data_IF_103368242850
#
_entry.id   IF_103368242850
#
_cell.length_a   1.000
_cell.length_b   1.000
_cell.length_c   1.000
_cell.angle_alpha   90.00
_cell.angle_beta   90.00
_cell.angle_gamma   90.00
#
_symmetry.space_group_name_H-M   'P 1'
#
loop_
_entity.id
_entity.type
_entity.pdbx_description
1 polymer ?
#
# COMPACT_ATOMS: atom_id res chain seq x y z
N UNK A 1 13.54 17.59 -4.38
CA UNK A 1 12.44 17.29 -3.78
C UNK A 1 12.27 16.01 -3.28
N UNK A 2 11.68 15.46 -2.39
CA UNK A 2 11.77 13.91 -2.15
C UNK A 2 10.18 13.42 -2.04
N UNK A 3 9.73 12.83 -2.45
CA UNK A 3 8.13 12.25 -1.89
C UNK A 3 8.38 10.34 -2.03
N UNK A 4 7.97 10.53 -0.47
CA UNK A 4 7.91 8.84 0.20
C UNK A 4 6.60 8.89 0.29
N UNK A 5 6.25 7.34 -0.26
CA UNK A 5 5.39 6.51 -0.36
C UNK A 5 5.26 4.66 0.36
N UNK A 6 3.92 4.82 1.18
CA UNK A 6 4.45 3.41 2.01
C UNK A 6 2.57 2.91 1.36
N UNK A 7 3.19 1.75 0.92
CA UNK A 7 1.87 0.53 1.00
C UNK A 7 1.89 -0.47 1.62
N UNK A 8 -0.46 -0.03 2.10
CA UNK A 8 -0.21 -0.77 3.21
C UNK A 8 -1.83 -1.86 2.61
N UNK A 9 -1.95 -3.04 2.70
CA UNK A 9 -2.89 -3.57 2.22
C UNK A 9 -2.71 -5.18 2.47
N UNK A 10 -3.48 -6.24 2.15
CA UNK A 10 -3.49 -7.21 2.42
C UNK A 10 -2.77 -8.16 1.45
N UNK A 11 -2.14 -9.43 1.78
CA UNK A 11 -1.09 -10.17 1.05
C UNK A 11 -1.92 -10.05 -0.42
N UNK A 12 -1.37 -10.38 -1.67
CA UNK A 12 -1.41 -10.33 -3.00
C UNK A 12 -2.62 -9.56 -3.25
N UNK A 13 -2.36 -8.53 -2.90
CA UNK A 13 -3.08 -7.13 -3.50
C UNK A 13 -2.41 -6.40 -4.79
N UNK A 14 -1.54 -6.81 -4.66
CA UNK A 14 -0.49 -5.86 -5.77
C UNK A 14 0.37 -4.34 -5.29
N UNK A 15 0.04 -4.25 -3.96
CA UNK A 15 1.62 -3.38 -3.34
C UNK A 15 2.92 -3.20 -3.92
N UNK A 16 3.28 -4.28 -4.05
CA UNK A 16 4.93 -4.23 -4.79
C UNK A 16 5.07 -4.05 -6.11
N UNK A 17 3.73 -4.46 -7.15
CA UNK A 17 3.84 -4.01 -8.43
C UNK A 17 3.41 -2.65 -8.80
N UNK A 18 2.55 -2.21 -7.36
CA UNK A 18 2.28 -0.43 -7.67
C UNK A 18 3.17 0.50 -7.40
N UNK A 19 3.98 -0.26 -5.94
CA UNK A 19 5.14 0.48 -5.88
C UNK A 19 6.71 0.55 -7.00
N UNK A 20 6.58 -0.74 -7.65
CA UNK A 20 7.41 -0.70 -8.54
C UNK A 20 7.26 0.24 -9.79
N UNK A 21 6.11 0.23 -10.03
CA UNK A 21 5.22 1.12 -11.38
C UNK A 21 5.62 2.63 -10.50
N UNK A 22 5.57 2.78 -8.98
CA UNK A 22 5.65 4.17 -9.14
C UNK A 22 6.96 4.33 -8.86
N UNK A 23 8.09 3.92 -8.61
CA UNK A 23 9.41 4.51 -8.97
C UNK A 23 9.91 3.50 -10.30
N UNK A 24 9.47 3.19 -11.03
CA UNK A 24 9.68 2.93 -12.43
C UNK A 24 10.57 1.88 -12.64
N UNK A 25 10.84 1.02 -11.56
CA UNK A 25 11.97 -0.14 -11.69
C UNK A 25 11.29 -0.78 -10.85
N UNK A 26 12.00 -2.46 -11.22
CA UNK A 26 11.41 -3.46 -10.54
C UNK A 26 12.37 -3.77 -8.98
N UNK A 27 12.13 -3.23 -8.09
CA UNK A 27 12.70 -2.54 -6.86
C UNK A 27 12.18 -3.74 -5.78
N UNK A 28 10.94 -4.14 -5.79
CA UNK A 28 10.25 -5.35 -4.98
C UNK A 28 9.48 -6.36 -5.39
N UNK A 29 10.18 -7.86 -5.03
CA UNK A 29 9.63 -9.26 -5.60
C UNK A 29 8.17 -8.51 -5.30
N UNK A 30 7.38 -8.61 -7.14
CA UNK A 30 6.16 -8.69 -6.98
C UNK A 30 5.81 -10.42 -7.00
N UNK A 31 4.77 -10.82 -6.62
CA UNK A 31 4.45 -12.30 -6.74
C UNK A 31 2.56 -12.21 -6.32
N UNK A 32 1.98 -12.66 -7.44
CA UNK A 32 0.88 -13.22 -7.05
C UNK A 32 0.63 -14.58 -6.44
N UNK A 33 1.27 -14.97 -5.49
CA UNK A 33 1.44 -16.16 -4.89
C UNK A 33 0.92 -15.87 -3.69
N UNK A 34 -0.25 -16.43 -2.54
CA UNK A 34 -0.21 -15.88 -1.32
C UNK A 34 1.08 -16.69 -0.30
N UNK A 35 1.76 -17.32 -1.31
CA UNK A 35 2.63 -17.83 -0.28
C UNK A 35 3.55 -16.80 -0.42
N UNK A 36 3.77 -15.91 -0.67
CA UNK A 36 4.96 -15.41 -1.84
C UNK A 36 5.29 -13.82 -0.91
N UNK A 37 5.10 -13.77 0.08
CA UNK A 37 5.06 -12.92 1.12
C UNK A 37 6.41 -11.74 1.18
N UNK A 38 6.06 -10.30 1.14
CA UNK A 38 7.26 -9.90 1.86
C UNK A 38 7.38 -9.86 3.10
N UNK A 39 8.00 -10.68 3.38
CA UNK A 39 8.38 -10.88 5.11
C UNK A 39 9.01 -10.00 6.10
N UNK A 40 9.32 -9.04 5.45
CA UNK A 40 9.97 -7.70 5.81
C UNK A 40 9.89 -6.42 5.06
N UNK A 41 9.55 -5.13 6.22
CA UNK A 41 9.63 -3.40 5.48
C UNK A 41 10.67 -3.73 4.89
N UNK A 42 10.89 -3.50 3.37
CA UNK A 42 11.52 -2.78 2.35
C UNK A 42 11.83 -1.57 1.75
N UNK A 43 12.57 -0.94 1.61
CA UNK A 43 12.86 0.19 1.36
C UNK A 43 13.52 0.84 -0.13
N UNK A 44 12.99 1.32 -1.06
CA UNK A 44 13.67 1.15 -2.24
C UNK A 44 13.58 3.10 -2.99
N UNK A 45 14.50 3.51 -3.47
CA UNK A 45 14.07 4.54 -4.52
C UNK A 45 14.81 4.74 -5.69
N UNK A 46 14.05 5.71 -6.65
CA UNK A 46 14.47 6.15 -7.85
C UNK A 46 14.36 8.13 -7.90
N UNK A 47 15.37 8.65 -9.09
CA UNK A 47 15.40 9.27 -9.36
C UNK A 47 14.68 9.64 -10.88
N UNK A 48 13.41 10.27 -10.56
CA UNK A 48 12.81 10.91 -12.06
C UNK A 48 12.38 11.79 -12.13
N UNK A 49 12.85 12.61 -13.62
CA UNK A 49 12.69 13.90 -13.77
C UNK A 49 13.19 14.88 -12.55
N UNK A 50 14.14 14.52 -12.01
CA UNK A 50 14.90 15.35 -10.92
C UNK A 50 14.52 15.24 -9.38
N UNK A 51 13.29 14.35 -9.13
CA UNK A 51 12.78 13.74 -7.95
C UNK A 51 13.11 12.77 -7.44
N UNK A 52 13.10 12.73 -6.95
CA UNK A 52 13.97 11.19 -5.48
C UNK A 52 12.14 10.70 -5.29
N UNK A 53 11.91 9.75 -5.98
CA UNK A 53 11.13 8.74 -5.35
C UNK A 53 11.26 7.82 -4.62
N UNK A 54 10.59 7.54 -3.29
CA UNK A 54 11.09 6.77 -2.31
C UNK A 54 9.59 5.40 -2.23
N UNK A 55 9.95 4.74 -2.10
CA UNK A 55 9.09 4.01 -1.42
C UNK A 55 8.65 2.48 -0.47
N UNK A 56 8.34 2.41 0.58
CA UNK A 56 8.45 1.63 1.15
C UNK A 56 7.09 0.59 1.02
N UNK A 57 7.94 -0.96 1.01
CA UNK A 57 6.95 -2.08 0.74
C UNK A 57 6.77 -2.70 2.26
N UNK A 58 5.50 -2.96 2.56
CA UNK A 58 5.30 -3.43 3.65
C UNK A 58 5.00 -5.19 3.79
N UNK A 59 5.05 -5.91 4.81
CA UNK A 59 4.47 -7.15 4.65
C UNK A 59 2.92 -6.84 4.94
N UNK A 60 2.30 -8.28 3.65
CA UNK A 60 0.90 -7.69 3.87
C UNK A 60 0.17 -8.35 4.82
N UNK A 61 -0.64 -7.72 5.54
CA UNK A 61 -1.48 -8.35 6.73
C UNK A 61 -2.77 -8.99 6.15
N UNK A 62 -2.46 -10.03 7.34
CA UNK A 62 -3.60 -11.47 6.85
C UNK A 62 -4.63 -11.33 8.27
N UNK A 63 -5.85 -11.93 7.90
CA UNK A 63 -6.37 -11.56 8.83
C UNK A 63 -6.56 -12.75 9.98
N UNK A 64 -5.53 -13.87 10.27
CA UNK A 64 -5.30 -14.53 11.01
C UNK A 64 -4.20 -14.20 12.23
N UNK A 65 -5.11 -14.04 13.23
CA UNK A 65 -5.00 -13.76 14.66
C UNK A 65 -3.64 -13.14 15.56
N UNK A 66 -2.39 -13.66 14.63
CA UNK A 66 -1.22 -13.50 15.99
C UNK A 66 -0.22 -12.85 15.00
N UNK A 67 0.07 -13.14 13.64
CA UNK A 67 0.93 -12.69 12.60
C UNK A 67 0.65 -11.33 12.11
N UNK A 68 -0.56 -11.07 12.72
CA UNK A 68 -1.03 -9.69 12.07
C UNK A 68 -0.36 -8.81 13.41
N UNK A 69 -0.33 -8.89 14.54
CA UNK A 69 -0.42 -8.12 15.21
C UNK A 69 1.29 -7.74 15.28
N UNK A 70 2.00 -8.58 15.24
CA UNK A 70 3.64 -8.78 14.97
C UNK A 70 3.87 -8.24 13.69
N UNK A 71 3.30 -8.26 12.59
CA UNK A 71 3.46 -7.33 11.34
C UNK A 71 3.39 -5.96 11.66
N UNK A 72 2.22 -5.99 12.35
CA UNK A 72 1.86 -4.29 12.78
C UNK A 72 2.46 -3.70 13.34
N UNK A 73 3.44 -4.19 14.44
CA UNK A 73 4.02 -3.93 15.76
C UNK A 73 5.56 -3.61 14.80
N UNK A 74 5.80 -4.60 14.41
CA UNK A 74 7.23 -4.47 12.95
C UNK A 74 6.87 -3.16 12.36
N UNK A 75 6.40 -3.53 11.90
CA UNK A 75 6.15 -1.97 10.95
C UNK A 75 5.61 -0.76 11.87
N UNK A 76 5.03 -0.41 12.65
CA UNK A 76 4.99 0.88 13.25
C UNK A 76 6.50 0.80 14.39
N UNK A 77 7.64 0.21 14.81
CA UNK A 77 8.83 0.07 15.08
C UNK A 77 9.73 0.92 13.84
N UNK A 78 9.37 0.16 12.85
CA UNK A 78 9.90 0.90 11.25
C UNK A 78 10.00 2.15 11.27
N UNK A 79 8.42 2.47 11.36
CA UNK A 79 7.88 3.99 10.99
C UNK A 79 8.88 4.83 11.63
N UNK A 80 8.63 4.92 13.12
CA UNK A 80 9.19 5.13 14.04
C UNK A 80 10.42 5.90 14.12
N UNK A 81 11.15 4.72 13.59
CA UNK A 81 12.98 4.89 13.22
C UNK A 81 13.36 5.35 11.96
N UNK A 82 12.08 5.42 11.12
CA UNK A 82 12.25 5.89 10.12
C UNK A 82 12.08 7.67 9.96
N UNK A 83 13.68 8.32 9.60
CA UNK A 83 13.64 9.79 9.57
C UNK A 83 12.95 10.79 8.82
N UNK A 84 13.15 10.03 7.50
CA UNK A 84 12.70 10.97 6.26
C UNK A 84 11.08 11.18 6.14
N UNK A 85 10.38 10.61 6.99
CA UNK A 85 8.93 11.18 6.84
C UNK A 85 7.82 10.75 5.38
N UNK A 86 7.17 10.90 5.59
CA UNK A 86 6.04 9.56 4.55
C UNK A 86 4.92 10.96 4.22
N UNK A 87 5.40 11.05 3.01
CA UNK A 87 3.79 11.79 2.13
C UNK A 87 2.85 11.44 2.40
N UNK A 88 2.72 9.93 1.45
CA UNK A 88 1.64 9.40 1.22
C UNK A 88 1.22 8.06 1.76
N UNK A 89 0.44 7.67 2.27
CA UNK A 89 -0.37 6.62 2.84
C UNK A 89 -1.30 5.47 1.82
N UNK A 90 -0.27 4.93 0.86
CA UNK A 90 -1.29 4.32 -0.10
C UNK A 90 -1.98 2.76 0.36
N UNK A 91 -3.04 3.27 0.16
CA UNK A 91 -4.17 1.35 0.74
C UNK A 91 -4.02 1.24 -0.75
N UNK A 92 -3.71 -0.39 -0.61
CA UNK A 92 -3.94 -1.27 -2.19
C UNK A 92 -4.77 -2.00 -2.11
N UNK A 93 -5.89 -1.60 -2.98
CA UNK A 93 -7.18 -3.07 -2.78
C UNK A 93 -7.22 -3.69 -4.13
N UNK A 94 -7.92 -4.89 -4.12
CA UNK A 94 -7.91 -5.49 -5.44
C UNK A 94 -9.65 -4.68 -5.96
N UNK A 95 -8.95 -4.07 -7.13
CA UNK A 95 -10.32 -3.74 -8.36
C UNK A 95 -11.02 -4.44 -8.24
N UNK A 96 -11.13 -6.02 -8.21
CA UNK A 96 -11.86 -6.99 -8.87
C UNK A 96 -13.23 -7.12 -8.02
N UNK A 97 -12.52 -6.85 -6.47
CA UNK A 97 -13.71 -7.19 -5.55
C UNK A 97 -14.41 -6.05 -5.40
N UNK A 98 -15.95 -6.65 -5.38
CA UNK A 98 -17.12 -5.19 -5.38
C UNK A 98 -17.28 -4.94 -4.27
N UNK A 99 -16.76 -4.97 -3.10
CA UNK A 99 -17.22 -4.69 -2.24
C UNK A 99 -16.26 -3.95 -1.01
N UNK A 100 -16.16 -2.73 -0.72
CA UNK A 100 -15.76 -2.27 0.93
C UNK A 100 -15.73 -3.14 1.72
N UNK A 101 -14.52 -4.09 1.99
CA UNK A 101 -14.42 -5.11 3.02
C UNK A 101 -14.47 -4.68 4.47
N UNK A 102 -14.49 -5.36 5.33
CA UNK A 102 -14.15 -5.10 7.13
C UNK A 102 -12.79 -4.86 6.90
N UNK A 103 -12.02 -5.78 5.84
CA UNK A 103 -10.58 -5.52 5.98
C UNK A 103 -9.81 -4.31 5.60
N UNK A 104 -11.01 -3.62 4.66
CA UNK A 104 -10.53 -2.54 3.90
C UNK A 104 -10.91 -1.45 5.22
N UNK A 105 -11.92 -1.07 6.03
CA UNK A 105 -12.12 -0.42 7.47
C UNK A 105 -10.56 -0.61 8.32
N UNK A 106 -10.52 -2.15 8.39
CA UNK A 106 -9.46 -2.30 9.36
C UNK A 106 -7.86 -1.48 8.84
N UNK A 107 -7.79 -1.73 7.65
CA UNK A 107 -6.46 -1.12 7.04
C UNK A 107 -6.52 0.63 7.71
N UNK A 108 -7.55 0.75 7.24
CA UNK A 108 -7.53 2.32 7.13
C UNK A 108 -7.47 2.68 8.85
N UNK A 109 -8.21 2.08 9.63
CA UNK A 109 -8.07 2.04 10.70
C UNK A 109 -6.83 1.56 11.51
N UNK A 110 -5.90 0.99 10.92
CA UNK A 110 -4.38 0.50 11.32
C UNK A 110 -3.54 1.83 11.08
N UNK A 111 -3.97 2.76 9.44
CA UNK A 111 -3.02 3.42 9.56
C UNK A 111 -3.34 4.60 9.71
N UNK A 112 -4.86 4.80 10.37
CA UNK A 112 -4.88 6.35 11.32
C UNK A 112 -4.33 6.39 12.38
N UNK A 113 -4.29 4.99 13.09
CA UNK A 113 -3.86 4.71 14.58
C UNK A 113 -1.95 4.80 14.60
N UNK A 114 -1.64 4.23 13.43
CA UNK A 114 0.10 4.43 12.93
C UNK A 114 0.23 5.59 12.83
N UNK A 115 0.18 6.26 12.28
CA UNK A 115 0.20 7.75 11.76
C UNK A 115 0.01 9.12 12.78
N UNK A 116 -1.22 8.30 13.23
CA UNK A 116 -1.87 9.84 14.37
C UNK A 116 -1.75 10.90 14.05
N UNK A 117 -1.81 11.96 12.93
CA UNK A 117 -1.52 13.19 12.78
C UNK A 117 -2.81 13.57 12.29
N UNK A 118 -2.89 15.05 12.56
CA UNK A 118 -4.23 15.65 12.48
C UNK A 118 -4.86 15.95 11.18
N UNK A 119 -3.38 15.59 10.21
CA UNK A 119 -3.92 15.71 8.66
C UNK A 119 -3.53 14.81 7.68
N UNK A 120 -4.01 13.47 8.30
CA UNK A 120 -3.66 12.13 8.44
C UNK A 120 -4.58 12.07 6.54
N UNK A 121 -6.16 12.53 6.86
CA UNK A 121 -6.71 12.24 5.50
C UNK A 121 -6.22 13.11 4.83
N UNK A 122 -5.37 14.16 4.29
CA UNK A 122 -4.79 14.67 3.27
C UNK A 122 -3.62 13.89 2.41
N UNK A 123 -3.21 12.92 3.43
CA UNK A 123 -1.76 12.29 2.82
C UNK A 123 -2.26 10.50 2.44
N UNK A 124 -3.59 10.49 2.86
CA UNK A 124 -4.33 9.37 2.47
C UNK A 124 -4.77 8.80 0.84
N UNK A 125 -4.42 7.97 0.18
CA UNK A 125 -4.64 7.83 -0.81
C UNK A 125 -4.92 6.07 -1.58
N UNK A 126 -6.09 6.01 -2.02
CA UNK A 126 -6.94 4.57 -2.05
C UNK A 126 -6.54 3.82 -3.70
N UNK A 127 -5.67 2.93 -4.15
CA UNK A 127 -4.79 2.55 -4.82
C UNK A 127 -5.73 1.01 -5.59
N UNK A 128 -6.77 1.35 -6.57
CA UNK A 128 -6.83 0.10 -7.24
C UNK A 128 -6.00 -0.54 -7.64
N UNK A 129 -6.00 -2.09 -7.82
CA UNK A 129 -4.79 -2.84 -8.36
C UNK A 129 -5.96 -4.09 -9.35
N UNK A 130 -5.27 -4.50 -10.23
CA UNK A 130 -6.18 -6.04 -10.87
C UNK A 130 -7.20 -5.25 -11.38
N UNK A 131 -7.29 -4.21 -12.19
CA UNK A 131 -8.10 -3.30 -12.69
C UNK A 131 -8.55 -4.20 -13.93
N UNK A 132 -9.54 -4.74 -14.50
CA UNK A 132 -9.90 -5.25 -15.94
C UNK A 132 -9.67 -4.13 -17.36
N UNK A 133 -8.84 -4.91 -18.19
CA UNK A 133 -8.71 -4.02 -19.32
C UNK A 133 -9.62 -4.26 -20.00
N UNK A 134 -10.58 -4.96 -20.17
CA UNK A 134 -11.70 -5.36 -20.75
C UNK A 134 -12.97 -4.51 -20.25
N UNK A 135 -13.00 -3.37 -19.19
CA UNK A 135 -14.40 -3.14 -18.83
C UNK A 135 -14.32 -1.88 -19.81
N UNK A 136 -15.63 -1.55 -19.75
CA UNK A 136 -15.89 -0.48 -21.14
C UNK A 136 -15.92 0.91 -20.09
N UNK A 137 -16.16 2.14 -20.06
CA UNK A 137 -15.76 3.20 -19.77
C UNK A 137 -17.11 3.87 -18.59
N UNK A 138 -18.32 3.30 -18.87
CA UNK A 138 -19.45 3.08 -18.11
C UNK A 138 -19.19 2.11 -16.70
N UNK A 139 -18.82 0.81 -16.88
CA UNK A 139 -18.37 0.13 -15.81
C UNK A 139 -17.46 0.42 -14.92
N UNK A 140 -16.33 1.16 -15.98
CA UNK A 140 -15.14 1.67 -14.85
C UNK A 140 -15.62 3.44 -13.99
N UNK A 141 -16.97 3.87 -14.51
CA UNK A 141 -17.65 4.87 -13.54
C UNK A 141 -18.70 4.09 -12.64
N UNK A 142 -19.36 3.33 -13.10
CA UNK A 142 -20.59 2.89 -11.89
C UNK A 142 -19.39 2.42 -10.45
N UNK A 143 -18.07 1.52 -10.95
CA UNK A 143 -17.36 1.19 -9.98
C UNK A 143 -16.47 2.50 -9.29
N UNK A 144 -16.54 3.42 -9.77
CA UNK A 144 -15.84 4.68 -8.83
C UNK A 144 -16.55 5.28 -8.15
N UNK A 145 -18.18 4.91 -8.22
CA UNK A 145 -19.48 5.96 -7.89
C UNK A 145 -19.84 4.93 -6.12
N UNK A 146 -19.41 3.06 -6.24
CA UNK A 146 -19.32 2.84 -5.28
C UNK A 146 -18.54 2.93 -4.44
#
# INVERSE_FOLDING_TARGET
MQTTVIGIGETGMGKSSFLNAYLQKNAFQASDSPDSCTKMTSVDSNIINNQTRKAIDTPGIKDTDNTDQENVRQLVEFLLNYADGINVVAIVLNGQVDRYTRDTEKFIKIAHQMFNHPDFWEHLCIIFTKWYSGMNEEQKRIKQEE
#
